data_IF_224979398631
#
_entry.id   IF_224979398631
#
_cell.length_a   1.000
_cell.length_b   1.000
_cell.length_c   1.000
_cell.angle_alpha   90.00
_cell.angle_beta   90.00
_cell.angle_gamma   90.00
#
_symmetry.space_group_name_H-M   'P 1'
#
loop_
_entity.id
_entity.type
_entity.pdbx_description
1 polymer ?
#
# COMPACT_ATOMS: atom_id res chain seq x y z
N UNK A 1 3.94 -26.38 -30.99
CA UNK A 1 4.67 -26.05 -29.08
C UNK A 1 6.15 -25.51 -29.52
N UNK A 2 6.36 -24.01 -28.88
CA UNK A 2 7.65 -23.47 -29.03
C UNK A 2 8.16 -23.73 -27.10
N UNK A 3 9.21 -24.30 -27.07
CA UNK A 3 9.59 -24.37 -25.97
C UNK A 3 9.74 -23.46 -25.07
N UNK A 4 9.23 -23.12 -24.02
CA UNK A 4 9.35 -21.81 -23.03
C UNK A 4 10.60 -21.54 -22.62
N UNK A 5 11.11 -21.04 -22.74
CA UNK A 5 12.78 -21.09 -22.06
C UNK A 5 12.46 -20.93 -20.64
N UNK A 6 13.37 -21.50 -20.01
CA UNK A 6 13.86 -21.90 -18.45
C UNK A 6 13.16 -20.47 -18.09
N UNK A 7 12.11 -20.80 -16.61
CA UNK A 7 11.81 -19.91 -15.85
C UNK A 7 13.38 -19.52 -15.47
N UNK A 8 13.71 -17.74 -15.70
CA UNK A 8 14.82 -17.42 -14.48
C UNK A 8 14.39 -18.08 -13.20
N UNK A 9 15.48 -18.27 -12.46
CA UNK A 9 15.36 -18.56 -10.45
C UNK A 9 15.53 -17.21 -9.96
N UNK A 10 14.80 -16.72 -9.27
CA UNK A 10 14.68 -16.14 -8.36
C UNK A 10 15.43 -15.14 -8.19
N UNK A 11 16.19 -14.33 -8.59
CA UNK A 11 16.65 -13.14 -8.64
C UNK A 11 17.13 -12.56 -6.47
N UNK A 12 17.46 -13.94 -6.37
CA UNK A 12 18.11 -13.28 -4.86
C UNK A 12 19.17 -12.23 -4.25
N UNK A 13 19.22 -11.25 -4.84
CA UNK A 13 20.15 -10.24 -5.23
C UNK A 13 19.93 -9.05 -5.87
N UNK A 14 19.04 -8.42 -4.86
CA UNK A 14 18.41 -6.43 -4.94
C UNK A 14 19.29 -6.29 -3.63
N UNK A 15 18.55 -6.52 -2.43
CA UNK A 15 18.85 -5.57 -1.23
C UNK A 15 19.82 -5.76 -1.00
N UNK A 16 20.86 -6.45 -1.07
CA UNK A 16 21.83 -6.54 -0.31
C UNK A 16 22.69 -5.80 -1.24
N UNK A 17 22.49 -4.60 -2.35
CA UNK A 17 23.13 -3.43 -2.04
C UNK A 17 22.58 -2.02 -2.06
N UNK A 18 21.13 -2.35 -1.79
CA UNK A 18 20.44 -1.02 -1.63
C UNK A 18 20.74 -0.44 0.00
N UNK A 19 20.95 0.90 0.57
CA UNK A 19 21.39 1.57 1.98
C UNK A 19 20.24 2.55 1.72
N UNK A 20 19.52 2.43 2.58
CA UNK A 20 17.99 3.34 2.61
C UNK A 20 17.74 4.24 4.18
N UNK A 21 19.04 3.79 5.19
CA UNK A 21 19.72 4.25 6.22
C UNK A 21 20.91 4.77 6.75
N UNK A 22 20.71 6.15 7.05
CA UNK A 22 22.38 6.71 7.23
C UNK A 22 23.11 5.81 8.52
N UNK A 23 22.20 4.81 9.19
CA UNK A 23 22.80 3.76 9.64
C UNK A 23 23.53 2.70 9.30
N UNK A 24 22.82 1.79 7.53
CA UNK A 24 23.36 1.16 7.12
C UNK A 24 24.45 1.76 6.12
N UNK A 25 24.59 3.04 6.19
CA UNK A 25 25.47 3.73 5.11
C UNK A 25 27.07 3.49 5.67
N UNK A 26 26.39 4.39 7.16
CA UNK A 26 27.52 4.14 7.82
C UNK A 26 29.04 2.66 8.43
N UNK A 27 27.71 1.43 8.17
CA UNK A 27 27.98 0.25 8.49
C UNK A 27 28.61 -0.32 7.38
N UNK A 28 28.63 0.21 6.08
CA UNK A 28 28.94 -0.38 4.85
C UNK A 28 30.36 0.78 5.18
N UNK A 29 30.06 1.98 4.84
CA UNK A 29 31.42 2.69 4.37
C UNK A 29 32.71 2.48 5.40
N UNK A 30 32.37 1.71 6.54
CA UNK A 30 32.89 0.88 7.69
C UNK A 30 33.66 0.14 6.65
N UNK A 31 33.16 -0.70 6.02
CA UNK A 31 34.01 -1.80 5.66
C UNK A 31 34.65 -1.23 4.23
N UNK A 32 34.87 -0.11 3.67
CA UNK A 32 35.75 0.15 2.79
C UNK A 32 35.48 0.66 1.43
N UNK A 33 34.22 0.48 1.23
CA UNK A 33 33.60 0.90 -0.53
C UNK A 33 31.88 1.01 -0.69
N UNK A 34 31.52 1.55 -1.29
CA UNK A 34 30.12 2.14 -1.74
C UNK A 34 30.35 1.51 -2.93
N UNK A 35 30.87 1.08 -3.61
CA UNK A 35 31.21 0.73 -5.21
C UNK A 35 30.15 -0.13 -5.75
N UNK A 36 28.99 0.14 -6.50
CA UNK A 36 28.27 -0.28 -6.56
C UNK A 36 27.04 -0.94 -6.14
N UNK A 37 26.60 -0.31 -4.39
CA UNK A 37 26.03 0.52 -4.17
C UNK A 37 24.72 1.04 -4.46
N UNK A 38 23.50 1.16 -4.31
CA UNK A 38 22.44 1.88 -4.28
C UNK A 38 21.84 2.32 -3.30
N UNK A 39 22.43 4.10 -3.23
CA UNK A 39 22.20 4.87 -1.92
C UNK A 39 20.76 5.60 -2.35
N UNK A 40 19.45 5.54 -1.46
CA UNK A 40 18.29 6.10 -1.56
C UNK A 40 17.75 6.80 -0.43
N UNK A 41 17.20 8.05 -0.72
CA UNK A 41 16.54 9.18 0.44
C UNK A 41 17.58 9.31 1.42
N UNK A 42 18.81 8.83 1.27
CA UNK A 42 19.39 9.15 2.86
C UNK A 42 20.10 10.60 2.73
N UNK A 43 20.52 11.19 3.77
CA UNK A 43 20.66 12.60 4.32
C UNK A 43 22.39 12.33 4.68
N UNK A 44 22.84 12.89 3.64
CA UNK A 44 24.77 12.39 3.92
C UNK A 44 24.93 14.15 4.40
N UNK A 45 24.44 15.21 4.02
CA UNK A 45 25.23 16.13 4.16
C UNK A 45 26.52 16.46 5.36
N UNK A 46 26.22 15.74 6.25
CA UNK A 46 27.01 15.38 7.58
C UNK A 46 27.72 14.42 7.21
N UNK A 47 27.76 13.87 6.11
CA UNK A 47 29.18 12.83 5.90
C UNK A 47 29.66 13.20 4.79
N UNK A 48 30.28 14.42 4.44
CA UNK A 48 30.97 14.78 3.68
C UNK A 48 32.51 14.33 3.64
N UNK A 49 33.32 14.45 4.41
CA UNK A 49 34.65 13.98 4.39
C UNK A 49 34.66 12.23 4.25
N UNK A 50 33.43 11.48 4.64
CA UNK A 50 33.55 10.18 4.22
C UNK A 50 33.28 10.05 2.68
N UNK A 51 32.79 10.88 2.26
CA UNK A 51 32.17 10.60 0.76
C UNK A 51 33.25 10.85 -0.60
N UNK A 52 34.03 12.08 0.04
CA UNK A 52 35.36 12.92 -0.24
C UNK A 52 36.44 11.62 -0.25
N UNK A 53 36.76 10.88 0.49
CA UNK A 53 36.92 9.50 0.78
C UNK A 53 37.09 8.26 0.43
N UNK A 54 35.85 7.89 0.68
CA UNK A 54 35.52 6.48 0.12
C UNK A 54 35.25 6.06 -1.94
N UNK A 55 35.34 5.02 -1.87
CA UNK A 55 35.15 4.30 -3.19
C UNK A 55 34.18 4.38 -3.55
N UNK A 56 33.31 5.22 -4.35
CA UNK A 56 31.81 5.22 -4.89
C UNK A 56 31.38 4.74 -6.28
N UNK A 57 32.79 4.16 -7.10
CA UNK A 57 32.79 3.76 -8.36
C UNK A 57 31.71 3.09 -8.63
N UNK A 58 30.82 3.19 -9.74
CA UNK A 58 29.73 2.75 -10.20
C UNK A 58 28.01 2.57 -8.85
N UNK A 59 28.55 3.59 -7.66
CA UNK A 59 27.06 3.72 -7.07
C UNK A 59 26.86 4.70 -7.80
N UNK A 60 25.16 4.68 -7.01
CA UNK A 60 24.20 5.22 -7.59
C UNK A 60 23.23 5.68 -6.28
N UNK A 61 22.92 7.35 -6.43
CA UNK A 61 22.61 7.70 -5.14
C UNK A 61 21.52 8.71 -5.73
N UNK A 62 20.51 8.31 -4.83
CA UNK A 62 19.07 8.83 -5.51
C UNK A 62 18.40 9.41 -4.67
N UNK A 63 18.37 10.84 -4.50
CA UNK A 63 17.61 11.81 -4.20
C UNK A 63 18.36 11.87 -2.59
N UNK A 64 19.81 11.58 -2.51
CA UNK A 64 20.40 11.71 -1.51
C UNK A 64 20.89 13.40 -1.02
N UNK A 65 20.67 14.02 -0.21
CA UNK A 65 20.85 15.60 0.11
C UNK A 65 22.30 15.17 0.58
N UNK A 66 23.25 16.04 -0.02
CA UNK A 66 25.03 16.11 -0.03
C UNK A 66 25.55 17.56 0.04
N UNK A 67 26.69 17.92 0.56
CA UNK A 67 27.34 18.97 -0.13
C UNK A 67 27.75 18.80 -1.27
N UNK A 68 27.63 19.86 -2.02
CA UNK A 68 28.16 20.33 -3.11
C UNK A 68 29.27 19.26 -3.81
N UNK A 69 30.48 19.93 -2.91
CA UNK A 69 31.79 19.41 -2.74
C UNK A 69 31.94 17.77 -2.73
N UNK A 70 31.19 16.70 -2.32
CA UNK A 70 30.73 15.76 -1.87
C UNK A 70 30.22 15.22 -3.24
N UNK A 71 29.30 15.94 -3.63
CA UNK A 71 28.19 15.61 -5.07
C UNK A 71 29.35 15.47 -5.71
N UNK A 72 30.39 16.79 -6.40
CA UNK A 72 30.97 16.68 -7.16
C UNK A 72 32.32 15.54 -7.45
N UNK A 73 32.95 15.33 -6.08
CA UNK A 73 33.71 14.29 -5.87
C UNK A 73 32.91 12.95 -6.20
N UNK A 74 31.78 12.57 -5.64
CA UNK A 74 31.04 11.44 -5.91
C UNK A 74 31.11 10.84 -7.62
N UNK A 75 30.38 12.09 -8.25
CA UNK A 75 30.06 12.07 -9.54
C UNK A 75 31.74 11.71 -10.46
N UNK A 76 32.56 12.33 -10.21
CA UNK A 76 34.02 12.35 -10.82
C UNK A 76 34.54 10.75 -9.85
N UNK A 77 33.93 10.08 -9.23
CA UNK A 77 34.61 8.94 -9.46
C UNK A 77 34.54 7.93 -10.19
N UNK A 78 32.86 8.07 -10.66
CA UNK A 78 31.80 7.04 -11.45
C UNK A 78 30.85 6.68 -10.83
N UNK A 79 29.99 7.37 -10.39
CA UNK A 79 28.74 7.55 -9.68
C UNK A 79 27.91 8.12 -10.09
N UNK A 80 26.76 7.58 -10.34
CA UNK A 80 25.70 8.48 -10.93
C UNK A 80 25.15 9.03 -9.57
N UNK A 81 24.65 10.41 -9.84
CA UNK A 81 23.80 11.20 -8.45
C UNK A 81 22.67 11.71 -9.25
N UNK A 82 21.28 11.34 -8.52
CA UNK A 82 20.20 11.99 -8.76
C UNK A 82 19.76 13.32 -7.67
N UNK A 83 19.52 14.55 -7.68
CA UNK A 83 19.60 15.29 -6.63
C UNK A 83 18.30 15.28 -6.18
N UNK A 84 18.12 15.76 -4.54
CA UNK A 84 16.59 15.77 -4.19
C UNK A 84 16.11 16.53 -4.95
N UNK A 85 14.77 16.61 -5.40
CA UNK A 85 14.26 17.92 -5.93
C UNK A 85 13.92 18.79 -4.97
N UNK A 86 14.11 20.15 -5.14
CA UNK A 86 13.01 20.44 -4.09
C UNK A 86 11.92 21.06 -4.10
N UNK A 87 11.08 21.76 -2.96
CA UNK A 87 9.73 22.27 -3.32
C UNK A 87 8.37 21.05 -3.92
N UNK A 88 9.11 19.75 -3.73
CA UNK A 88 8.16 18.38 -3.87
C UNK A 88 7.34 18.60 -2.52
N UNK A 89 5.94 18.39 -2.68
CA UNK A 89 5.26 17.91 -1.45
C UNK A 89 5.55 16.09 -1.21
N UNK A 90 6.13 15.75 -1.98
CA UNK A 90 6.88 14.21 -1.36
C UNK A 90 7.53 13.91 -2.19
N UNK A 91 8.43 12.97 -1.56
CA UNK A 91 9.98 12.42 -1.83
C UNK A 91 9.28 11.53 -3.16
N UNK A 92 9.96 11.53 -4.35
CA UNK A 92 10.25 11.07 -5.35
C UNK A 92 10.82 9.73 -5.15
N UNK A 93 11.97 9.84 -4.37
CA UNK A 93 13.02 8.65 -4.35
C UNK A 93 12.92 7.81 -2.52
N UNK A 94 11.77 8.50 -2.36
CA UNK A 94 11.10 7.39 -0.73
C UNK A 94 11.49 5.85 -0.81
N UNK A 95 12.29 5.78 0.20
CA UNK A 95 12.99 4.25 0.75
C UNK A 95 11.30 3.75 1.57
N UNK A 96 10.36 4.44 2.48
CA UNK A 96 9.75 3.86 2.85
C UNK A 96 8.10 3.82 1.82
N UNK A 97 7.51 3.19 2.68
CA UNK A 97 5.83 3.37 2.39
C UNK A 97 5.75 4.77 3.22
N UNK A 98 4.34 5.46 2.84
CA UNK A 98 3.79 6.81 3.83
C UNK A 98 3.11 6.05 5.25
N UNK A 99 3.41 7.21 6.44
CA UNK A 99 2.51 6.86 7.48
C UNK A 99 1.21 7.64 7.56
N UNK A 100 0.58 7.28 8.53
CA UNK A 100 -0.47 8.29 8.44
C UNK A 100 -0.10 9.84 9.15
N UNK A 101 0.83 9.33 9.98
CA UNK A 101 1.35 10.71 10.27
C UNK A 101 1.87 11.96 9.58
N UNK A 102 2.80 11.43 8.93
CA UNK A 102 3.55 11.82 7.36
C UNK A 102 2.65 12.72 6.49
N UNK A 103 1.55 11.73 6.32
CA UNK A 103 0.43 12.29 5.25
C UNK A 103 -0.55 13.18 5.72
N UNK A 104 -0.70 13.25 7.03
CA UNK A 104 -1.95 14.02 7.37
C UNK A 104 -1.03 14.82 8.10
N UNK A 105 0.13 15.30 8.19
CA UNK A 105 1.26 16.37 9.12
C UNK A 105 0.60 17.84 8.96
N UNK A 106 0.27 18.98 9.92
CA UNK A 106 -0.16 19.73 9.84
C UNK A 106 -1.72 19.63 9.58
N UNK A 107 -2.37 18.49 9.98
CA UNK A 107 -3.92 18.53 9.98
C UNK A 107 -4.79 19.64 11.15
N UNK A 108 -3.91 20.11 12.00
CA UNK A 108 -4.46 21.42 12.45
C UNK A 108 -4.77 22.61 12.06
N UNK A 109 -4.01 22.82 10.75
CA UNK A 109 -4.55 23.97 10.03
C UNK A 109 -5.62 23.88 8.75
N UNK A 110 -5.75 22.31 8.97
CA UNK A 110 -6.83 22.09 7.56
C UNK A 110 -6.08 20.69 6.70
N UNK A 111 -7.02 20.13 5.93
CA UNK A 111 -6.70 18.27 4.98
C UNK A 111 -5.90 19.60 4.10
N UNK A 112 -6.16 20.60 4.09
CA UNK A 112 -5.78 21.47 2.54
C UNK A 112 -4.19 21.58 2.75
N UNK A 113 -3.72 21.57 4.09
CA UNK A 113 -2.53 22.13 4.23
C UNK A 113 -1.33 20.30 4.19
N UNK A 114 -2.20 19.80 4.62
CA UNK A 114 -1.58 18.57 4.28
C UNK A 114 -0.54 17.93 3.10
N UNK A 115 0.75 17.22 3.59
CA UNK A 115 1.23 16.35 2.16
C UNK A 115 0.60 15.69 1.30
N UNK A 116 -0.27 14.96 1.92
CA UNK A 116 -1.24 13.95 1.39
C UNK A 116 -2.31 15.33 0.23
N UNK A 117 -2.82 16.17 0.63
CA UNK A 117 -3.63 17.44 -0.27
C UNK A 117 -2.55 18.24 -0.71
N UNK A 118 -1.34 18.60 -0.78
CA UNK A 118 -0.84 19.06 -1.21
C UNK A 118 -0.52 18.59 -2.46
N UNK A 119 0.15 16.84 -2.53
CA UNK A 119 0.68 16.08 -3.69
C UNK A 119 -0.38 16.06 -4.52
N UNK A 120 -1.64 16.12 -3.75
CA UNK A 120 -2.88 15.98 -4.94
C UNK A 120 -2.62 17.43 -6.24
N UNK A 121 -2.68 18.34 -4.98
CA UNK A 121 -2.86 19.36 -5.79
C UNK A 121 -1.51 19.93 -6.95
N UNK A 122 -0.28 19.26 -7.29
CA UNK A 122 0.55 19.11 -7.86
C UNK A 122 0.35 18.56 -8.36
N UNK A 123 -0.39 17.09 -8.28
CA UNK A 123 -0.83 16.58 -9.39
C UNK A 123 -1.46 16.93 -10.62
N UNK A 124 -2.62 18.06 -10.15
CA UNK A 124 -3.79 18.58 -11.02
C UNK A 124 -3.05 19.54 -11.89
N UNK A 125 -1.86 19.94 -11.33
CA UNK A 125 -1.69 21.23 -12.04
C UNK A 125 -0.30 20.63 -13.29
N UNK A 126 -0.05 19.71 -13.05
CA UNK A 126 1.11 18.78 -13.67
C UNK A 126 0.31 17.65 -14.33
N UNK A 127 -0.41 17.42 -14.51
CA UNK A 127 -0.76 15.70 -15.24
C UNK A 127 -1.50 16.52 -16.65
N UNK A 128 -1.89 17.49 -16.85
CA UNK A 128 -2.39 18.31 -18.42
C UNK A 128 -1.51 19.13 -18.92
N UNK A 129 -0.35 19.30 -18.78
CA UNK A 129 0.84 20.43 -18.83
C UNK A 129 1.75 19.90 -20.35
N UNK A 130 1.94 18.60 -19.62
CA UNK A 130 2.32 18.08 -20.80
C UNK A 130 4.00 17.46 -20.20
N UNK A 131 4.52 18.07 -19.41
CA UNK A 131 5.68 17.77 -18.54
C UNK A 131 6.47 16.43 -18.56
N UNK A 132 6.97 16.36 -18.92
CA UNK A 132 8.35 15.14 -19.01
C UNK A 132 9.19 14.70 -17.26
N UNK A 133 9.43 16.05 -17.32
CA UNK A 133 9.99 16.27 -15.98
C UNK A 133 9.27 15.65 -14.94
N UNK A 134 8.05 16.23 -14.37
CA UNK A 134 6.31 16.15 -13.86
C UNK A 134 6.13 14.78 -14.20
N UNK A 135 6.12 14.22 -15.06
CA UNK A 135 5.85 12.55 -15.48
C UNK A 135 6.80 11.48 -14.79
N UNK A 136 7.82 11.57 -15.48
CA UNK A 136 9.43 11.21 -15.01
C UNK A 136 9.25 10.96 -13.26
N UNK A 137 8.97 12.21 -12.28
CA UNK A 137 8.99 12.53 -11.00
C UNK A 137 7.46 10.89 -10.61
N UNK A 138 6.51 11.65 -11.61
CA UNK A 138 5.73 10.33 -11.03
C UNK A 138 5.97 8.89 -10.83
N UNK A 139 6.79 8.67 -12.13
CA UNK A 139 7.25 7.32 -12.28
C UNK A 139 8.12 6.59 -11.25
N UNK A 140 8.94 7.80 -11.29
CA UNK A 140 10.34 7.36 -10.18
C UNK A 140 9.63 7.39 -8.48
N UNK A 141 8.79 7.45 -8.48
CA UNK A 141 7.95 8.05 -7.48
C UNK A 141 7.12 6.22 -6.77
N UNK A 142 5.99 6.05 -8.33
CA UNK A 142 5.50 4.75 -7.86
C UNK A 142 6.60 3.57 -8.03
N UNK A 143 7.62 3.97 -8.51
CA UNK A 143 8.65 2.78 -8.39
C UNK A 143 9.04 2.73 -7.13
N UNK A 144 9.55 3.22 -6.51
CA UNK A 144 9.90 3.41 -5.06
C UNK A 144 9.57 2.99 -4.19
N UNK A 145 7.66 3.23 -4.38
CA UNK A 145 6.73 3.03 -3.66
C UNK A 145 6.27 1.53 -3.52
N UNK A 146 6.57 1.07 -5.18
CA UNK A 146 6.27 -0.56 -5.25
C UNK A 146 7.57 -0.73 -4.80
N UNK A 147 8.67 -1.06 -4.67
CA UNK A 147 9.70 -1.23 -3.85
C UNK A 147 9.72 -1.54 -2.88
N UNK A 148 9.81 -0.78 -1.88
CA UNK A 148 9.14 -0.47 -0.54
C UNK A 148 7.97 -0.89 0.06
N UNK A 149 7.09 -1.37 -0.77
CA UNK A 149 5.74 -2.12 -0.57
C UNK A 149 6.04 -3.61 -0.59
N UNK A 150 6.88 -3.91 -1.58
CA UNK A 150 7.83 -5.56 -1.68
C UNK A 150 8.44 -5.40 -0.43
N UNK A 151 9.44 -5.07 -0.38
CA UNK A 151 10.44 -5.33 1.10
C UNK A 151 9.55 -5.62 2.56
N UNK A 152 8.78 -4.08 2.77
CA UNK A 152 7.75 -4.34 3.87
C UNK A 152 6.83 -5.46 3.55
N UNK A 153 6.32 -6.19 2.36
CA UNK A 153 5.29 -7.89 2.81
C UNK A 153 6.44 -8.69 2.45
N UNK A 154 7.89 -8.66 2.83
CA UNK A 154 8.57 -9.97 2.27
C UNK A 154 7.77 -11.10 3.52
N UNK A 155 8.18 -11.81 2.84
CA UNK A 155 7.16 -12.92 4.35
C UNK A 155 5.90 -12.98 5.17
N UNK A 156 5.41 -11.87 4.52
CA UNK A 156 3.96 -11.72 4.89
C UNK A 156 2.91 -12.50 4.34
N UNK A 157 1.96 -12.51 5.09
CA UNK A 157 0.59 -13.36 4.66
C UNK A 157 -0.31 -12.70 4.61
N UNK A 158 0.09 -12.56 3.32
CA UNK A 158 -1.34 -11.32 2.78
C UNK A 158 -2.61 -11.22 2.37
N UNK A 159 -3.57 -10.58 3.48
CA UNK A 159 -5.03 -10.58 2.93
C UNK A 159 -5.41 -9.48 2.52
N UNK A 160 -5.88 -9.42 1.18
CA UNK A 160 -6.97 -8.44 0.56
C UNK A 160 -8.50 -8.07 1.23
N UNK A 161 -8.76 -6.92 1.27
CA UNK A 161 -10.29 -6.71 1.38
C UNK A 161 -10.79 -5.47 0.91
N UNK A 162 -11.81 -6.16 -0.09
CA UNK A 162 -11.97 -5.01 -1.28
C UNK A 162 -13.49 -4.84 -0.98
N UNK A 163 -13.68 -3.64 -1.30
CA UNK A 163 -15.30 -2.90 -1.10
C UNK A 163 -15.50 -1.55 -1.51
N UNK A 164 -16.78 -1.00 -1.08
CA UNK A 164 -16.78 0.23 -1.56
C UNK A 164 -16.34 1.20 -0.97
N UNK A 165 -16.11 2.03 -1.63
CA UNK A 165 -15.97 3.70 -0.11
C UNK A 165 -17.09 4.19 0.32
N UNK A 166 -18.03 3.81 -0.13
CA UNK A 166 -19.53 4.78 0.28
C UNK A 166 -19.63 4.20 1.37
N UNK A 167 -19.61 3.33 1.98
CA UNK A 167 -19.66 2.65 3.08
C UNK A 167 -19.51 3.73 4.11
N UNK A 168 -20.75 3.79 5.46
CA UNK A 168 -20.43 5.07 6.74
C UNK A 168 -20.13 4.90 7.40
N UNK A 169 -19.41 5.06 8.65
CA UNK A 169 -18.93 5.14 9.73
C UNK A 169 -20.26 5.02 10.42
N UNK A 170 -20.11 4.13 12.10
CA UNK A 170 -21.30 4.23 12.51
C UNK A 170 -22.74 3.27 12.08
N UNK A 171 -22.24 2.55 10.73
CA UNK A 171 -23.11 1.40 10.52
C UNK A 171 -22.91 0.29 10.61
N UNK A 172 -23.40 -0.73 10.65
CA UNK A 172 -23.59 -2.10 10.94
C UNK A 172 -22.36 -2.79 10.17
N UNK A 173 -22.68 -2.48 8.83
CA UNK A 173 -21.56 -2.86 8.00
C UNK A 173 -20.20 -2.31 8.24
N UNK A 174 -20.04 -1.45 8.10
CA UNK A 174 -18.81 -0.36 8.69
C UNK A 174 -18.20 -1.27 9.69
N UNK A 175 -18.84 -1.85 10.93
CA UNK A 175 -18.85 -2.32 12.01
C UNK A 175 -18.51 -3.90 11.59
N UNK A 176 -18.88 -4.49 10.22
CA UNK A 176 -18.70 -5.74 10.26
C UNK A 176 -16.66 -5.96 9.61
N UNK A 177 -16.99 -4.76 8.69
CA UNK A 177 -15.86 -4.90 8.32
C UNK A 177 -14.65 -4.79 8.96
N UNK A 178 -14.58 -3.79 10.21
CA UNK A 178 -13.91 -3.43 11.24
C UNK A 178 -13.91 -5.38 11.95
N UNK A 179 -14.62 -5.82 12.12
CA UNK A 179 -14.61 -7.16 12.48
C UNK A 179 -13.57 -7.98 12.08
N UNK A 180 -14.05 -8.33 10.64
CA UNK A 180 -13.44 -8.89 9.88
C UNK A 180 -11.38 -8.38 9.88
N UNK A 181 -11.55 -7.32 9.46
CA UNK A 181 -9.87 -6.40 9.36
C UNK A 181 -9.70 -7.46 10.54
N UNK A 182 -9.99 -7.46 11.93
CA UNK A 182 -9.54 -7.77 13.17
C UNK A 182 -9.29 -9.09 13.25
N UNK A 183 -10.37 -9.94 13.10
CA UNK A 183 -9.98 -11.20 12.94
C UNK A 183 -9.15 -11.77 11.83
N UNK A 184 -8.48 -11.34 10.82
CA UNK A 184 -7.55 -11.65 9.89
C UNK A 184 -6.48 -11.55 10.16
N UNK A 185 -6.15 -10.12 10.99
CA UNK A 185 -4.96 -9.55 11.65
C UNK A 185 -4.54 -10.46 12.90
N UNK A 186 -5.50 -10.68 14.08
CA UNK A 186 -5.21 -12.21 14.93
C UNK A 186 -5.07 -13.00 14.27
N UNK A 187 -5.25 -13.95 12.69
CA UNK A 187 -5.30 -14.91 12.62
C UNK A 187 -3.60 -15.00 11.91
N UNK A 188 -2.84 -13.98 12.39
CA UNK A 188 -1.81 -13.76 11.38
C UNK A 188 -1.37 -13.79 10.38
N UNK A 189 -2.78 -12.80 9.69
CA UNK A 189 -2.48 -12.01 8.41
C UNK A 189 -1.88 -10.64 8.54
N UNK A 190 -1.54 -10.53 7.23
CA UNK A 190 -1.69 -8.58 6.88
C UNK A 190 -2.60 -8.27 5.70
N UNK A 191 -2.93 -7.28 7.02
CA UNK A 191 -4.49 -6.84 6.37
C UNK A 191 -3.99 -5.83 4.82
N UNK A 192 -4.69 -5.63 3.58
CA UNK A 192 -4.14 -5.32 2.80
C UNK A 192 -5.58 -4.36 2.10
N UNK A 193 -5.72 -2.87 2.03
CA UNK A 193 -7.05 -2.54 1.44
C UNK A 193 -6.30 -1.75 0.19
N UNK A 194 -7.40 -1.41 -0.67
CA UNK A 194 -7.48 -0.04 -1.50
C UNK A 194 -6.91 1.10 -0.66
N UNK A 195 -7.54 1.28 1.24
CA UNK A 195 -6.44 2.67 1.60
C UNK A 195 -7.06 3.56 1.79
N UNK A 196 -8.37 3.63 0.62
CA UNK A 196 -9.54 4.63 0.71
C UNK A 196 -10.78 4.18 2.18
N UNK A 197 -11.66 5.13 2.11
CA UNK A 197 -12.50 5.52 2.89
C UNK A 197 -13.54 4.03 3.22
N UNK A 198 -14.72 3.63 4.17
CA UNK A 198 -15.22 3.49 4.04
C UNK A 198 -15.18 1.70 4.33
N UNK A 199 -15.55 0.47 3.52
CA UNK A 199 -15.08 -0.92 3.79
C UNK A 199 -13.73 -1.03 4.34
N UNK A 200 -12.34 -0.30 3.34
CA UNK A 200 -11.20 -0.37 3.14
C UNK A 200 -10.47 -0.10 4.64
N UNK A 201 -11.09 1.46 5.11
CA UNK A 201 -11.00 2.19 6.16
C UNK A 201 -11.13 1.17 7.66
N UNK A 202 -12.54 0.51 7.64
CA UNK A 202 -12.97 -0.36 8.58
C UNK A 202 -12.60 -1.30 8.53
N UNK A 203 -11.90 -2.38 7.86
CA UNK A 203 -11.09 -3.07 7.58
C UNK A 203 -10.00 -3.02 8.25
N UNK A 204 -8.92 -1.91 8.22
CA UNK A 204 -7.85 -1.17 8.58
C UNK A 204 -8.01 -1.21 10.25
N UNK A 205 -9.19 -0.25 10.17
CA UNK A 205 -9.11 -0.11 12.47
C UNK A 205 -9.24 -1.42 12.82
N UNK A 206 -10.06 -2.50 11.65
CA UNK A 206 -9.74 -4.10 12.47
C UNK A 206 -8.40 -4.01 12.70
N UNK A 207 -7.87 -4.19 11.82
CA UNK A 207 -6.51 -4.34 12.20
C UNK A 207 -5.67 -3.49 12.76
N UNK A 208 -6.04 -2.40 12.94
CA UNK A 208 -5.75 -1.45 13.98
C UNK A 208 -5.68 -2.19 15.49
N UNK A 209 -6.74 -2.68 15.73
CA UNK A 209 -7.24 -2.79 17.11
C UNK A 209 -6.90 -4.15 17.37
N UNK A 210 -6.34 -5.15 16.66
CA UNK A 210 -6.33 -6.31 16.91
C UNK A 210 -5.43 -6.66 18.10
N UNK A 211 -4.28 -5.81 18.23
CA UNK A 211 -3.77 -6.00 19.93
C UNK A 211 -4.11 -5.74 20.89
N UNK A 212 -5.24 -4.81 20.85
CA UNK A 212 -5.89 -4.28 22.27
C UNK A 212 -7.34 -5.48 22.34
N UNK A 213 -7.65 -5.24 23.44
CA UNK A 213 -9.55 -5.83 24.14
C UNK A 213 -10.23 -5.67 23.51
N UNK A 214 -11.27 -6.61 23.63
CA UNK A 214 -12.34 -6.30 22.16
C UNK A 214 -13.23 -4.82 22.71
N UNK A 215 -13.44 -4.19 23.57
CA UNK A 215 -13.79 -2.86 24.01
C UNK A 215 -13.32 -1.69 22.98
N UNK A 216 -12.15 -1.94 23.02
CA UNK A 216 -11.60 -0.98 21.90
C UNK A 216 -12.02 -0.39 21.05
N UNK A 217 -12.77 -1.43 20.03
CA UNK A 217 -13.52 -1.63 18.65
C UNK A 217 -14.28 -1.12 18.82
N UNK A 218 -14.86 -1.42 19.95
CA UNK A 218 -16.87 -0.63 20.63
C UNK A 218 -16.52 0.96 20.24
N UNK A 219 -15.50 1.54 21.39
CA UNK A 219 -15.33 2.50 21.39
C UNK A 219 -14.72 3.53 20.17
N UNK A 220 -13.84 2.73 19.81
CA UNK A 220 -13.07 3.66 18.80
C UNK A 220 -14.48 3.87 17.51
N UNK A 221 -15.64 2.46 17.20
CA UNK A 221 -16.51 2.92 16.27
C UNK A 221 -17.65 3.64 17.20
N UNK A 222 -17.65 3.67 18.39
CA UNK A 222 -18.30 5.02 18.82
C UNK A 222 -18.24 6.07 18.47
N UNK A 223 -16.75 6.17 18.53
CA UNK A 223 -16.43 7.42 18.59
C UNK A 223 -15.99 8.36 17.11
N UNK A 224 -15.89 7.09 16.06
CA UNK A 224 -15.88 7.22 15.00
C UNK A 224 -17.02 7.61 14.04
N UNK A 225 -18.54 7.07 14.50
CA UNK A 225 -19.97 7.62 14.27
C UNK A 225 -20.11 8.64 14.61
N UNK A 226 -19.40 9.71 14.92
CA UNK A 226 -19.55 11.09 14.86
C UNK A 226 -19.44 11.77 13.72
N UNK A 227 -18.39 11.45 12.73
CA UNK A 227 -17.79 12.12 11.65
C UNK A 227 -18.10 10.63 10.66
N UNK A 228 -19.62 10.22 10.14
CA UNK A 228 -19.91 9.20 9.54
C UNK A 228 -19.11 9.11 7.73
N UNK A 229 -18.87 10.42 6.94
CA UNK A 229 -18.33 10.77 5.96
C UNK A 229 -17.70 11.74 6.05
N UNK A 230 -16.19 11.30 5.34
CA UNK A 230 -15.43 12.57 4.59
C UNK A 230 -15.94 13.81 4.31
N UNK A 231 -17.33 13.68 3.73
CA UNK A 231 -17.94 14.87 3.26
C UNK A 231 -19.12 16.02 4.31
N UNK A 232 -18.90 16.65 4.99
CA UNK A 232 -18.85 17.84 3.78
C UNK A 232 -17.29 18.30 4.54
N UNK A 233 -16.54 17.88 5.54
CA UNK A 233 -15.09 17.89 5.73
C UNK A 233 -13.91 16.75 5.93
N UNK A 234 -13.17 16.80 5.29
CA UNK A 234 -11.95 15.75 5.35
C UNK A 234 -11.06 16.14 6.81
N UNK A 235 -10.92 17.17 7.54
CA UNK A 235 -10.37 17.51 7.99
C UNK A 235 -10.93 17.09 9.46
N UNK A 236 -12.23 17.52 9.59
CA UNK A 236 -12.86 16.30 10.78
C UNK A 236 -13.43 14.65 10.94
N UNK A 237 -13.04 14.31 9.59
CA UNK A 237 -13.35 13.22 9.42
C UNK A 237 -12.18 12.08 10.15
N UNK A 238 -10.68 13.20 9.33
CA UNK A 238 -9.34 12.43 9.75
C UNK A 238 -9.34 12.61 11.31
N UNK A 239 -9.65 14.09 12.02
CA UNK A 239 -9.49 14.01 13.46
C UNK A 239 -10.16 13.05 14.12
N UNK A 240 -10.83 12.66 13.78
CA UNK A 240 -11.91 11.96 14.45
C UNK A 240 -11.31 10.27 14.69
N UNK A 241 -10.76 9.96 13.56
CA UNK A 241 -9.35 9.07 13.46
C UNK A 241 -8.48 9.21 14.17
N UNK A 242 -7.40 10.48 13.87
CA UNK A 242 -6.86 10.66 15.16
C UNK A 242 -6.91 10.91 16.44
N UNK A 243 -8.38 10.96 16.87
CA UNK A 243 -8.72 11.08 18.67
C UNK A 243 -8.55 9.68 18.56
N UNK A 244 -9.11 9.22 18.12
CA UNK A 244 -8.67 6.99 18.31
C UNK A 244 -7.29 6.79 18.41
N UNK A 245 -6.91 7.09 17.52
CA UNK A 245 -5.14 7.06 17.51
C UNK A 245 -4.41 7.40 19.05
N UNK A 246 -4.74 8.74 19.09
CA UNK A 246 -4.32 9.15 20.52
C UNK A 246 -4.74 8.70 21.45
N UNK A 247 -5.89 8.30 21.06
CA UNK A 247 -6.45 7.09 22.99
C UNK A 247 -5.38 5.72 22.65
N UNK A 248 -5.30 5.26 21.64
CA UNK A 248 -4.45 3.72 21.47
C UNK A 248 -3.18 3.90 20.40
N UNK A 249 -2.24 4.46 20.88
CA UNK A 249 -1.14 4.65 20.10
C UNK A 249 -0.97 3.52 19.25
N UNK A 250 -0.25 2.77 19.87
CA UNK A 250 -0.06 1.34 19.51
C UNK A 250 -0.76 0.17 18.81
N UNK A 251 -1.54 0.84 17.43
CA UNK A 251 -2.04 -0.35 16.36
C UNK A 251 -1.36 -1.30 15.97
N UNK A 252 -2.16 -2.48 15.42
CA UNK A 252 -1.66 -3.30 14.71
C UNK A 252 -1.53 -2.91 13.31
N UNK A 253 -0.61 -3.93 12.44
CA UNK A 253 0.21 -3.85 11.39
C UNK A 253 -0.94 -3.93 10.34
N UNK A 254 -1.29 -3.06 9.60
CA UNK A 254 -1.82 -2.89 8.38
C UNK A 254 -1.42 -2.25 6.92
N UNK A 255 -1.60 -2.59 5.69
CA UNK A 255 -1.53 -1.81 4.45
C UNK A 255 -2.75 -1.33 4.01
N UNK A 256 -2.79 -0.15 3.59
CA UNK A 256 -3.42 0.78 2.60
C UNK A 256 -2.51 0.95 1.36
N UNK A 257 -3.62 1.42 0.52
CA UNK A 257 -3.01 1.36 -1.14
C UNK A 257 -3.54 2.23 -1.37
N UNK A 258 -3.97 3.49 -1.33
CA UNK A 258 -4.60 4.17 -2.05
C UNK A 258 -4.13 5.00 -3.40
N UNK A 259 -5.18 5.99 -3.87
CA UNK A 259 -3.66 6.92 -5.23
C UNK A 259 -4.19 8.12 -5.01
N UNK A 260 -3.66 9.21 -5.47
CA UNK A 260 -3.95 10.34 -5.87
C UNK A 260 -5.03 10.67 -7.12
N UNK A 261 -5.29 9.94 -8.06
CA UNK A 261 -5.91 9.45 -9.27
C UNK A 261 -7.21 10.38 -9.25
N UNK A 262 -7.66 9.47 -8.23
CA UNK A 262 -9.32 9.96 -7.83
C UNK A 262 -9.26 11.09 -6.98
N UNK A 263 -8.04 11.54 -6.27
CA UNK A 263 -8.18 12.85 -5.94
C UNK A 263 -9.03 13.67 -4.42
N UNK A 264 -10.26 12.77 -4.61
CA UNK A 264 -11.73 13.33 -4.15
C UNK A 264 -11.55 12.06 -2.80
N UNK A 265 -11.37 11.12 -2.50
CA UNK A 265 -10.67 10.42 -1.51
C UNK A 265 -9.54 10.12 -0.70
N UNK A 266 -9.58 10.62 0.56
CA UNK A 266 -8.59 10.53 1.48
C UNK A 266 -8.06 9.20 1.58
N UNK A 267 -7.03 9.21 2.41
CA UNK A 267 -6.60 7.75 2.71
C UNK A 267 -6.35 7.52 4.01
N UNK A 268 -6.98 6.26 4.66
CA UNK A 268 -7.31 6.14 5.62
C UNK A 268 -6.45 6.42 6.95
N UNK A 269 -6.65 6.43 7.81
CA UNK A 269 -5.71 6.82 8.81
C UNK A 269 -5.47 5.96 10.01
N UNK A 270 -5.93 4.26 9.73
CA UNK A 270 -5.52 3.28 10.48
C UNK A 270 -5.06 1.87 10.06
N UNK A 271 -4.69 2.54 8.51
CA UNK A 271 -3.75 1.32 8.01
C UNK A 271 -2.07 2.07 8.91
N UNK A 272 -1.09 1.05 9.17
CA UNK A 272 -0.11 1.60 9.45
C UNK A 272 0.99 1.56 8.30
N UNK A 273 0.59 1.47 7.17
CA UNK A 273 1.55 1.68 6.29
C UNK A 273 0.84 1.76 4.76
N UNK A 274 0.85 3.17 4.28
CA UNK A 274 0.34 3.40 2.93
C UNK A 274 1.21 3.17 1.89
N UNK A 275 0.61 2.73 0.86
CA UNK A 275 1.80 2.36 -0.76
C UNK A 275 0.74 3.53 -1.32
N UNK A 276 0.88 4.93 -1.59
CA UNK A 276 -0.46 5.71 -2.53
C UNK A 276 0.54 6.01 -3.36
N UNK A 277 -0.09 6.20 -4.63
CA UNK A 277 0.25 5.98 -6.01
C UNK A 277 -0.48 7.26 -6.62
N UNK A 278 0.61 7.47 -7.90
CA UNK A 278 0.38 8.98 -8.75
C UNK A 278 -0.46 7.85 -10.04
N UNK A 279 -0.40 6.77 -10.31
CA UNK A 279 -1.16 6.27 -11.16
C UNK A 279 -1.79 4.90 -10.69
N UNK A 280 -3.49 5.12 -11.21
CA UNK A 280 -4.51 4.21 -11.03
C UNK A 280 -3.78 2.92 -10.68
N UNK A 281 -3.43 2.54 -12.47
CA UNK A 281 -3.19 1.17 -12.98
C UNK A 281 -2.06 0.27 -12.44
N UNK A 282 -0.92 0.87 -11.96
CA UNK A 282 0.17 0.26 -10.79
C UNK A 282 -0.74 0.16 -9.62
N UNK A 283 -1.28 0.84 -9.46
CA UNK A 283 -2.10 1.00 -7.92
C UNK A 283 -2.65 -0.89 -8.02
N UNK A 284 -3.99 -0.43 -8.93
CA UNK A 284 -4.71 -1.50 -8.97
C UNK A 284 -4.19 -3.15 -8.96
N UNK A 285 -3.47 -3.25 -10.19
CA UNK A 285 -2.80 -4.39 -10.31
C UNK A 285 -1.69 -4.73 -8.84
N UNK A 286 -1.48 -4.21 -8.32
CA UNK A 286 0.07 -4.34 -7.16
C UNK A 286 -0.77 -4.54 -6.04
N UNK A 287 -1.91 -3.84 -5.92
CA UNK A 287 -2.98 -4.31 -4.55
C UNK A 287 -2.90 -6.11 -4.48
N UNK A 288 -3.83 -6.24 -5.63
CA UNK A 288 -3.96 -7.65 -5.97
C UNK A 288 -2.18 -8.85 -5.92
N UNK A 289 -1.84 -8.35 -6.97
CA UNK A 289 -0.54 -8.84 -6.72
C UNK A 289 0.05 -9.50 -5.70
N UNK A 290 -0.27 -8.69 -4.33
CA UNK A 290 0.64 -8.63 -3.33
C UNK A 290 -0.22 -8.88 -2.19
N UNK A 291 -1.72 -9.59 -2.69
CA UNK A 291 -2.38 -10.64 -1.84
C UNK A 291 -2.19 -11.73 -1.32
N UNK A 292 -0.82 -12.42 -1.26
CA UNK A 292 -0.94 -13.77 -1.30
C UNK A 292 -1.59 -15.15 -0.53
N UNK A 293 -2.06 -14.67 0.72
CA UNK A 293 -3.06 -15.82 0.91
C UNK A 293 -4.48 -15.24 1.05
N UNK A 294 -4.81 -14.70 -0.27
CA UNK A 294 -6.44 -14.52 -0.83
C UNK A 294 -7.02 -13.24 -0.58
N UNK A 295 -7.87 -13.08 -0.77
CA UNK A 295 -9.01 -11.80 -1.38
C UNK A 295 -10.67 -12.01 -0.62
N UNK A 296 -10.84 -11.00 -0.11
CA UNK A 296 -12.23 -11.04 0.61
C UNK A 296 -12.99 -9.68 0.05
N UNK A 297 -14.18 -9.52 -0.69
CA UNK A 297 -14.57 -9.16 -2.02
C UNK A 297 -16.41 -9.04 -1.00
N UNK A 298 -16.24 -7.89 -0.82
CA UNK A 298 -17.04 -6.79 0.10
C UNK A 298 -18.00 -6.30 -1.01
N UNK A 299 -19.66 -6.66 -0.54
CA UNK A 299 -20.34 -5.83 -1.69
C UNK A 299 -20.34 -4.15 -2.25
N UNK A 300 -19.97 -3.85 -3.42
CA UNK A 300 -19.42 -3.08 -4.34
C UNK A 300 -19.91 -3.16 -5.66
N UNK A 301 -19.50 -2.03 -5.94
CA UNK A 301 -20.16 -1.68 -7.79
C UNK A 301 -18.93 -1.77 -8.47
N UNK A 302 -18.96 -1.18 -10.06
CA UNK A 302 -17.82 -1.50 -11.06
C UNK A 302 -16.47 -1.39 -10.78
N UNK A 303 -15.89 -0.81 -9.37
CA UNK A 303 -14.21 -0.55 -8.84
C UNK A 303 -14.28 -2.12 -8.57
N UNK A 304 -15.48 -2.91 -7.73
CA UNK A 304 -14.77 -4.24 -6.83
C UNK A 304 -15.29 -5.19 -7.83
N UNK A 305 -16.04 -5.16 -8.99
CA UNK A 305 -16.52 -6.13 -10.07
C UNK A 305 -14.85 -6.11 -10.95
N UNK A 306 -14.19 -5.08 -11.30
CA UNK A 306 -12.82 -4.76 -11.36
C UNK A 306 -12.08 -5.85 -10.94
N UNK A 307 -12.04 -5.78 -9.76
CA UNK A 307 -10.72 -6.21 -8.86
C UNK A 307 -11.76 -7.87 -8.42
N UNK A 308 -12.20 -8.04 -8.43
CA UNK A 308 -12.48 -9.64 -8.85
C UNK A 308 -12.30 -10.35 -9.78
N UNK A 309 -12.26 -9.85 -11.11
CA UNK A 309 -11.84 -9.97 -12.54
C UNK A 309 -10.40 -9.93 -12.58
N UNK A 310 -9.57 -8.46 -11.98
CA UNK A 310 -7.91 -8.63 -12.11
C UNK A 310 -7.70 -10.07 -11.05
N UNK A 311 -8.40 -10.07 -10.21
CA UNK A 311 -7.69 -10.90 -9.11
C UNK A 311 -8.04 -12.44 -9.82
N UNK A 312 -9.39 -13.02 -10.65
CA UNK A 312 -9.35 -13.95 -10.95
C UNK A 312 -8.63 -14.48 -12.20
N UNK A 313 -8.18 -13.43 -13.37
CA UNK A 313 -6.97 -13.44 -14.21
C UNK A 313 -6.09 -14.40 -14.37
N UNK A 314 -5.00 -13.51 -13.22
CA UNK A 314 -3.98 -13.94 -12.71
C UNK A 314 -4.28 -15.91 -12.19
N UNK A 315 -5.19 -16.03 -11.09
CA UNK A 315 -5.51 -17.67 -11.05
C UNK A 315 -6.07 -18.29 -12.30
N UNK A 316 -6.93 -17.77 -12.93
CA UNK A 316 -7.08 -18.67 -14.12
C UNK A 316 -6.15 -19.19 -15.04
N UNK A 317 -4.61 -18.33 -15.29
CA UNK A 317 -3.83 -18.35 -16.21
C UNK A 317 -2.73 -18.81 -14.83
N UNK A 318 -2.63 -19.10 -13.80
CA UNK A 318 -1.58 -19.71 -12.86
C UNK A 318 -0.99 -18.70 -13.31
N UNK A 319 -0.79 -17.65 -13.93
CA UNK A 319 0.17 -16.52 -14.08
C UNK A 319 1.34 -15.90 -12.67
N UNK A 320 0.57 -16.16 -11.51
CA UNK A 320 1.86 -15.86 -10.42
C UNK A 320 1.68 -17.27 -9.52
N UNK A 321 1.49 -18.50 -9.75
CA UNK A 321 1.59 -19.67 -9.45
C UNK A 321 0.35 -20.22 -9.26
N UNK A 322 0.23 -20.93 -7.80
CA UNK A 322 -0.69 -21.61 -7.27
C UNK A 322 -1.83 -20.88 -7.00
N UNK A 323 -3.13 -20.59 -7.26
CA UNK A 323 -4.39 -19.77 -7.42
C UNK A 323 -4.72 -19.73 -5.96
N UNK A 324 -4.60 -18.18 -5.72
CA UNK A 324 -4.61 -17.72 -4.15
C UNK A 324 -6.51 -17.87 -3.79
N UNK A 325 -6.58 -18.14 -2.61
CA UNK A 325 -8.58 -17.94 -2.63
C UNK A 325 -8.74 -16.43 -2.49
N UNK A 326 -10.06 -16.61 -3.12
CA UNK A 326 -11.03 -15.97 -3.27
C UNK A 326 -12.75 -15.95 -2.73
N UNK A 327 -12.79 -14.99 -1.81
CA UNK A 327 -13.78 -15.20 -1.01
C UNK A 327 -15.28 -13.83 -1.64
N UNK A 328 -16.08 -14.34 -2.19
CA UNK A 328 -17.17 -13.35 -2.28
C UNK A 328 -18.16 -13.32 -0.74
N UNK A 329 -18.40 -12.03 -0.75
CA UNK A 329 -19.32 -12.08 0.90
C UNK A 329 -20.91 -11.10 0.08
N UNK A 330 -21.48 -11.96 0.63
CA UNK A 330 -23.50 -11.40 0.05
C UNK A 330 -23.85 -11.95 -0.78
N UNK A 331 -24.49 -13.50 -0.66
CA UNK A 331 -24.99 -14.02 -1.85
C UNK A 331 -25.78 -12.98 -2.82
N UNK A 332 -26.98 -12.62 -2.39
CA UNK A 332 -27.69 -11.84 -2.88
C UNK A 332 -27.52 -10.65 -3.72
N UNK A 333 -26.25 -10.16 -3.50
CA UNK A 333 -25.81 -9.34 -4.12
C UNK A 333 -24.66 -9.60 -5.04
N UNK A 334 -23.99 -10.94 -5.44
CA UNK A 334 -23.40 -11.32 -6.58
C UNK A 334 -23.74 -12.50 -7.02
N UNK A 335 -25.63 -12.61 -6.54
CA UNK A 335 -25.87 -13.61 -7.65
C UNK A 335 -26.96 -13.31 -8.32
N UNK A 336 -27.53 -12.27 -7.87
CA UNK A 336 -28.94 -11.92 -7.76
C UNK A 336 -28.88 -9.42 -8.63
N UNK A 337 -28.24 -9.09 -7.88
CA UNK A 337 -28.04 -7.67 -8.29
C UNK A 337 -26.74 -7.23 -8.69
N UNK A 338 -25.65 -7.72 -8.54
CA UNK A 338 -24.20 -7.89 -9.83
C UNK A 338 -24.34 -9.58 -10.07
N UNK A 339 -24.49 -10.04 -10.79
CA UNK A 339 -24.37 -11.37 -11.12
C UNK A 339 -23.33 -11.80 -11.70
N UNK A 340 -22.07 -11.13 -10.59
CA UNK A 340 -20.48 -11.83 -10.66
C UNK A 340 -20.10 -13.68 -10.09
N UNK A 341 -20.99 -14.06 -9.69
CA UNK A 341 -20.50 -14.99 -9.16
C UNK A 341 -20.86 -16.59 -10.38
N UNK A 342 -22.11 -16.31 -10.69
CA UNK A 342 -22.73 -17.49 -11.65
C UNK A 342 -21.48 -17.41 -13.01
N UNK A 343 -20.56 -15.92 -13.05
CA UNK A 343 -20.08 -15.93 -14.00
C UNK A 343 -18.14 -16.29 -13.56
N UNK A 344 -17.43 -16.20 -12.70
CA UNK A 344 -16.92 -16.29 -11.90
C UNK A 344 -16.87 -17.96 -11.68
N UNK A 345 -18.12 -18.60 -11.21
CA UNK A 345 -18.06 -19.88 -11.17
C UNK A 345 -17.58 -20.48 -12.38
N UNK A 346 -18.34 -20.23 -14.00
CA UNK A 346 -17.99 -20.53 -15.08
C UNK A 346 -16.79 -20.68 -15.62
N UNK A 347 -16.00 -19.46 -15.47
CA UNK A 347 -14.77 -19.75 -15.32
C UNK A 347 -13.77 -20.26 -15.17
N UNK A 348 -14.11 -20.42 -13.21
CA UNK A 348 -13.41 -21.35 -12.64
C UNK A 348 -13.89 -22.77 -12.68
N UNK A 349 -14.73 -23.24 -13.11
CA UNK A 349 -15.05 -25.21 -13.66
C UNK A 349 -13.86 -25.76 -13.91
N UNK A 350 -13.05 -26.87 -14.03
CA UNK A 350 -12.50 -27.96 -14.38
C UNK A 350 -11.36 -26.93 -14.33
N UNK A 351 -11.04 -26.12 -13.57
CA UNK A 351 -9.38 -25.58 -13.32
C UNK A 351 -8.91 -26.09 -12.00
N UNK A 352 -7.96 -25.21 -11.56
CA UNK A 352 -7.22 -25.51 -10.03
C UNK A 352 -8.23 -24.46 -9.13
N UNK A 353 -8.38 -22.65 -9.86
CA UNK A 353 -8.91 -21.72 -9.04
C UNK A 353 -10.30 -22.46 -8.57
N UNK A 354 -10.80 -23.41 -8.99
CA UNK A 354 -12.48 -24.02 -8.72
C UNK A 354 -12.60 -24.43 -6.97
N UNK A 355 -11.27 -24.86 -6.76
CA UNK A 355 -11.58 -25.34 -5.33
C UNK A 355 -11.11 -24.13 -4.69
N UNK A 356 -10.87 -23.08 -5.26
CA UNK A 356 -9.86 -21.70 -4.64
C UNK A 356 -11.36 -20.77 -4.12
N UNK A 357 -12.12 -20.69 -4.86
CA UNK A 357 -13.58 -19.76 -4.87
C UNK A 357 -14.71 -19.95 -3.71
N UNK A 358 -14.78 -19.12 -3.11
CA UNK A 358 -16.41 -19.39 -2.22
C UNK A 358 -17.25 -18.14 -1.91
N UNK A 359 -18.38 -18.77 -1.94
CA UNK A 359 -19.45 -17.32 -1.74
C UNK A 359 -20.12 -17.53 -0.47
N UNK A 360 -20.46 -16.70 0.52
CA UNK A 360 -20.91 -16.94 1.89
C UNK A 360 -21.81 -15.59 2.06
N UNK A 361 -22.69 -15.89 2.87
CA UNK A 361 -23.66 -15.05 3.26
C UNK A 361 -23.20 -13.83 3.92
N UNK A 362 -22.98 -14.28 5.24
CA UNK A 362 -22.22 -13.54 5.63
C UNK A 362 -20.92 -12.58 6.10
N UNK A 363 -20.32 -11.59 6.38
CA UNK A 363 -19.29 -11.22 6.29
C UNK A 363 -18.35 -11.93 7.55
N UNK A 364 -18.65 -12.36 8.56
CA UNK A 364 -18.23 -13.22 9.53
C UNK A 364 -17.93 -14.72 9.17
N UNK A 365 -18.32 -15.26 8.21
CA UNK A 365 -17.96 -16.21 7.62
C UNK A 365 -16.84 -16.76 6.88
N UNK A 366 -16.52 -15.41 6.35
CA UNK A 366 -15.02 -15.30 5.44
C UNK A 366 -13.68 -15.28 5.77
N UNK A 367 -13.53 -15.37 6.96
CA UNK A 367 -12.18 -15.95 7.84
C UNK A 367 -11.88 -17.52 7.65
N UNK A 368 -13.38 -18.08 8.25
CA UNK A 368 -13.77 -19.50 8.04
C UNK A 368 -13.37 -20.22 6.52
N UNK A 369 -13.88 -19.55 5.89
CA UNK A 369 -14.22 -19.36 4.50
C UNK A 369 -12.07 -19.23 3.60
N UNK A 370 -11.73 -18.42 4.19
CA UNK A 370 -10.18 -18.52 3.89
C UNK A 370 -9.49 -19.35 4.34
N UNK A 371 -9.78 -19.60 5.51
CA UNK A 371 -8.69 -20.73 6.27
C UNK A 371 -9.07 -22.34 5.38
N UNK A 372 -10.22 -22.30 4.91
CA UNK A 372 -10.27 -23.85 4.73
C UNK A 372 -9.99 -23.79 2.77
N UNK A 373 -10.32 -22.42 2.19
CA UNK A 373 -9.76 -22.33 1.01
C UNK A 373 -8.07 -22.68 0.84
N UNK A 374 -7.53 -21.28 1.61
CA UNK A 374 -6.22 -21.28 1.58
C UNK A 374 -5.20 -23.68 1.97
N UNK A 375 -5.85 -23.89 2.95
CA UNK A 375 -4.95 -25.06 2.74
C UNK A 375 -4.37 -25.40 4.54
#
# INVERSE_FOLDING_TARGET
MQPTPPAHAPHTASHDREIESLAEFDEVVAQGTLAHFRIQAVDLTDRTDTLLSVDTKGAVFLGCPMDESAATRVRAAGALVFPPVPDLPFDPYRSFVYTPDELFDSLDQGYEATPDALSYAWLQETKADGDVFASMLRAVHDDAVSDALDELLVGARVVGVMGGHAMARGTEAYAGAARLGRELARAGFTVATGGGPGAMEAANLGAYAAPYGDEMLVDALQLLAKAPKFTPSITDWARAAFEVRGRWPDGGPSVGIPTWFYGHEPPNPFAAHIAKYFANATREDGLLARCTAGVVFLPGAAGTVQEIFDNATPNYYESRGEPTPMVLVNRAHWTEKLPTWPLLRALARERSMEARIALVDGIEEAPAALKRLGG
#
